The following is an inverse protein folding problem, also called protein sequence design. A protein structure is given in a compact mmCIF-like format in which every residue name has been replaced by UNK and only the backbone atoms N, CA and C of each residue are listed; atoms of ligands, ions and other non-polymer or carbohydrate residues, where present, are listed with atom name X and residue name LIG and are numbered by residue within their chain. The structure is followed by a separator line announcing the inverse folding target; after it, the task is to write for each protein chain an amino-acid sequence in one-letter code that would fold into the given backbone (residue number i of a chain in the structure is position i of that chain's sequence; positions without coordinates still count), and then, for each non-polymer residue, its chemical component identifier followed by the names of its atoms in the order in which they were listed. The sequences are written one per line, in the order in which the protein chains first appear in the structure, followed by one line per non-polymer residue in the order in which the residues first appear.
data_IF_194808528149
#
_entry.id   IF_194808528149
#
_cell.length_a   1.000
_cell.length_b   1.000
_cell.length_c   1.000
_cell.angle_alpha   90.00
_cell.angle_beta   90.00
_cell.angle_gamma   90.00
#
_symmetry.space_group_name_H-M   'P 1'
#
loop_
_entity.id
_entity.type
_entity.pdbx_description
1 polymer ?
#
# COMPACT_ATOMS: atom_id res chain seq x y z
N UNK A 1 17.78 -1.58 33.32
CA UNK A 1 18.54 -0.60 32.37
C UNK A 1 17.68 -1.04 30.95
N UNK A 2 16.46 -0.78 30.36
CA UNK A 2 17.08 -1.22 28.54
C UNK A 2 15.65 -0.35 28.68
N UNK A 3 15.02 1.01 28.49
CA UNK A 3 13.95 1.92 28.22
C UNK A 3 14.95 2.22 27.01
N UNK A 4 15.63 2.83 26.31
CA UNK A 4 15.81 3.52 26.00
C UNK A 4 15.98 3.04 24.40
N UNK A 5 16.49 1.74 23.95
CA UNK A 5 15.81 0.83 22.72
C UNK A 5 14.65 0.59 22.30
N UNK A 6 13.61 0.67 22.66
CA UNK A 6 12.50 0.67 22.23
C UNK A 6 11.79 2.18 22.04
N UNK A 7 12.33 3.24 22.37
CA UNK A 7 11.72 4.57 22.14
C UNK A 7 12.60 5.35 20.84
N UNK A 8 13.94 4.59 20.55
CA UNK A 8 14.09 4.71 19.41
C UNK A 8 14.12 4.15 18.18
N UNK A 9 13.48 3.01 18.66
CA UNK A 9 12.65 1.74 17.14
C UNK A 9 11.37 2.64 16.76
N UNK A 10 10.36 3.25 17.53
CA UNK A 10 9.69 3.92 17.36
C UNK A 10 9.39 5.36 16.68
N UNK A 11 10.48 6.07 16.79
CA UNK A 11 11.49 7.52 16.21
C UNK A 11 11.81 6.61 14.45
N UNK A 12 12.55 5.64 14.60
CA UNK A 12 12.88 5.30 13.58
C UNK A 12 12.04 4.95 12.65
N UNK A 13 10.66 4.48 12.80
CA UNK A 13 9.79 3.75 12.18
C UNK A 13 8.71 4.56 11.78
N UNK A 14 8.34 5.66 12.54
CA UNK A 14 7.75 6.96 12.41
C UNK A 14 8.53 7.68 11.32
N UNK A 15 9.95 8.20 10.93
CA UNK A 15 10.69 9.30 10.64
C UNK A 15 10.65 8.14 8.94
N UNK A 16 11.01 6.84 9.23
CA UNK A 16 11.08 6.10 7.83
C UNK A 16 9.67 5.84 6.85
N UNK A 17 8.55 5.81 7.40
CA UNK A 17 7.00 6.10 7.00
C UNK A 17 7.01 7.32 6.36
N UNK A 18 7.56 8.48 7.04
CA UNK A 18 7.30 9.74 7.17
C UNK A 18 7.69 10.20 5.37
N UNK A 19 9.22 9.77 5.62
CA UNK A 19 10.48 9.77 4.85
C UNK A 19 9.41 8.71 3.21
N UNK A 20 9.00 7.51 3.55
CA UNK A 20 8.69 6.84 2.43
C UNK A 20 7.29 7.56 1.99
N UNK A 21 6.54 8.00 2.68
CA UNK A 21 5.23 9.04 2.05
C UNK A 21 5.79 9.85 0.86
N UNK A 22 6.78 10.75 1.38
CA UNK A 22 7.65 11.96 0.50
C UNK A 22 7.79 11.20 -0.93
N UNK A 23 8.35 9.63 -1.08
CA UNK A 23 8.69 9.39 -2.09
C UNK A 23 7.60 8.70 -2.81
N UNK A 24 6.04 8.58 -2.44
CA UNK A 24 5.21 7.44 -3.56
C UNK A 24 4.72 8.62 -4.14
N UNK A 25 4.65 8.79 -5.44
CA UNK A 25 3.75 9.29 -6.93
C UNK A 25 2.67 8.33 -7.35
N UNK A 26 2.79 7.37 -7.66
CA UNK A 26 1.87 6.92 -8.32
C UNK A 26 0.63 6.42 -7.18
N UNK A 27 1.00 6.12 -5.72
CA UNK A 27 0.08 5.52 -4.71
C UNK A 27 -0.92 6.72 -4.10
N UNK A 28 -0.49 7.85 -4.74
CA UNK A 28 -1.79 9.07 -4.25
C UNK A 28 -2.36 9.17 -5.46
N UNK A 29 -2.27 8.31 -6.68
CA UNK A 29 -3.30 8.49 -7.43
C UNK A 29 -4.46 7.37 -7.59
N UNK A 30 -4.09 5.95 -6.30
CA UNK A 30 -4.69 5.28 -6.78
C UNK A 30 -6.01 5.54 -5.50
N UNK A 31 -7.08 4.77 -5.56
CA UNK A 31 -8.28 4.72 -5.03
C UNK A 31 -8.19 4.14 -3.74
N UNK A 32 -8.26 4.63 -2.66
CA UNK A 32 -7.99 5.04 -1.05
C UNK A 32 -8.99 4.16 -0.64
N UNK A 33 -10.44 4.53 -1.25
CA UNK A 33 -11.70 4.66 -0.68
C UNK A 33 -12.13 3.54 0.33
N UNK A 34 -11.25 2.14 -0.15
CA UNK A 34 -11.56 0.91 0.72
C UNK A 34 -10.34 0.24 1.82
N UNK A 35 -9.66 1.44 1.99
CA UNK A 35 -8.42 1.44 3.19
C UNK A 35 -8.87 1.05 4.34
N UNK A 36 -10.08 2.39 5.31
CA UNK A 36 -10.19 1.33 6.39
C UNK A 36 -11.26 0.62 6.52
N UNK A 37 -11.65 0.09 5.40
CA UNK A 37 -12.77 -1.18 5.30
C UNK A 37 -11.91 -2.62 5.60
N UNK A 38 -9.71 -2.63 5.67
CA UNK A 38 -9.18 -3.61 5.39
C UNK A 38 -8.75 -3.90 7.02
N UNK A 39 -8.78 -4.40 7.90
CA UNK A 39 -8.88 -4.69 9.10
C UNK A 39 -6.99 -5.17 9.26
N UNK A 40 -5.90 -4.89 8.59
CA UNK A 40 -4.25 -4.96 8.21
C UNK A 40 -4.36 -6.20 8.50
N UNK A 41 -4.58 -7.57 8.10
CA UNK A 41 -4.61 -8.59 7.50
C UNK A 41 -3.98 -9.24 6.12
N UNK A 42 -3.19 -9.50 6.34
CA UNK A 42 -2.70 -10.19 4.82
C UNK A 42 -4.12 -11.70 4.73
N UNK A 43 -4.46 -11.49 3.73
CA UNK A 43 -5.44 -12.76 3.34
C UNK A 43 -6.69 -12.04 3.90
N UNK A 44 -7.08 -10.94 4.23
CA UNK A 44 -8.28 -9.67 4.45
C UNK A 44 -9.01 -9.89 2.91
N UNK A 45 -10.19 -10.17 2.78
CA UNK A 45 -11.20 -10.19 1.86
C UNK A 45 -12.17 -9.27 1.82
N UNK A 46 -12.71 -8.25 1.21
CA UNK A 46 -13.71 -7.43 0.77
C UNK A 46 -14.72 -7.84 -0.74
N UNK A 47 -15.83 -8.15 0.07
CA UNK A 47 -16.77 -7.83 -1.16
C UNK A 47 -17.80 -6.88 -1.31
N UNK A 48 -17.77 -6.28 -3.15
CA UNK A 48 -17.91 -5.16 -3.52
C UNK A 48 -18.55 -5.59 -4.53
N UNK A 49 -20.02 -4.64 -4.48
CA UNK A 49 -20.95 -4.77 -5.48
C UNK A 49 -20.56 -4.10 -6.78
N UNK A 50 -20.83 -4.94 -7.91
CA UNK A 50 -20.59 -4.04 -9.08
C UNK A 50 -21.31 -3.28 -9.29
N UNK A 51 -21.15 -2.16 -10.04
CA UNK A 51 -22.50 -0.75 -10.65
C UNK A 51 -23.64 -1.39 -11.60
N UNK A 52 -24.28 -0.98 -11.45
CA UNK A 52 -25.54 -1.77 -12.24
C UNK A 52 -25.20 -1.39 -13.71
N UNK A 53 -25.14 -2.44 -14.66
CA UNK A 53 -25.07 -2.47 -16.08
C UNK A 53 -26.50 -2.05 -16.56
N UNK A 54 -26.85 -1.12 -17.69
CA UNK A 54 -28.07 -1.30 -18.51
C UNK A 54 -28.12 -0.71 -19.85
N UNK A 55 -28.48 -1.55 -20.32
CA UNK A 55 -28.01 -1.60 -21.82
C UNK A 55 -29.53 -0.41 -22.55
N UNK A 56 -29.52 0.28 -23.12
CA UNK A 56 -30.51 1.37 -23.89
C UNK A 56 -30.67 0.35 -24.88
N UNK A 57 -32.09 -0.01 -25.43
CA UNK A 57 -32.52 -0.13 -26.70
C UNK A 57 -33.65 0.71 -27.24
N UNK A 58 -33.37 0.27 -28.80
CA UNK A 58 -33.83 1.36 -29.53
C UNK A 58 -35.14 1.13 -29.88
N UNK A 59 -36.25 1.98 -29.79
CA UNK A 59 -37.52 1.13 -29.98
C UNK A 59 -38.65 2.34 -29.27
N UNK A 60 -40.19 2.56 -29.74
CA UNK A 60 -41.12 2.83 -29.09
C UNK A 60 -42.16 2.07 -27.68
N UNK A 61 -41.64 1.15 -27.40
CA UNK A 61 -41.89 0.51 -25.97
C UNK A 61 -40.64 -0.16 -25.51
N UNK A 62 -40.57 -0.04 -24.42
CA UNK A 62 -39.35 -0.30 -23.27
C UNK A 62 -39.70 -1.77 -22.75
N UNK A 63 -38.48 -2.25 -23.30
CA UNK A 63 -38.77 -3.83 -23.01
C UNK A 63 -37.83 -3.72 -21.23
N UNK A 64 -38.31 -4.34 -19.95
CA UNK A 64 -37.61 -4.63 -19.26
C UNK A 64 -36.44 -5.38 -19.43
N UNK A 65 -35.36 -5.46 -18.72
CA UNK A 65 -34.27 -6.12 -18.45
C UNK A 65 -33.77 -6.55 -16.89
N UNK A 66 -33.22 -7.46 -16.66
CA UNK A 66 -32.89 -7.94 -15.48
C UNK A 66 -32.05 -7.57 -14.68
N UNK A 67 -31.91 -7.30 -13.75
CA UNK A 67 -30.75 -6.07 -13.08
C UNK A 67 -29.91 -7.42 -12.69
N UNK A 68 -28.69 -7.64 -13.30
CA UNK A 68 -28.03 -8.59 -12.53
C UNK A 68 -27.07 -7.93 -11.43
N UNK A 69 -27.04 -8.24 -10.52
CA UNK A 69 -26.00 -8.03 -9.57
C UNK A 69 -24.90 -8.98 -9.26
N UNK A 70 -23.71 -8.30 -9.62
CA UNK A 70 -22.76 -9.32 -9.52
C UNK A 70 -21.57 -8.91 -8.35
N UNK A 71 -21.24 -9.53 -7.41
CA UNK A 71 -19.83 -8.97 -6.48
C UNK A 71 -18.77 -9.27 -7.22
N UNK A 72 -17.56 -8.12 -6.39
CA UNK A 72 -16.28 -8.43 -6.86
C UNK A 72 -15.74 -8.46 -5.53
N UNK A 73 -14.80 -9.83 -5.30
CA UNK A 73 -14.45 -10.01 -4.30
C UNK A 73 -12.65 -9.32 -4.75
N UNK A 74 -12.27 -8.05 -3.16
CA UNK A 74 -11.01 -7.58 -3.92
C UNK A 74 -10.40 -8.13 -2.04
N UNK A 75 -8.92 -8.81 -2.30
CA UNK A 75 -8.38 -9.32 -1.31
C UNK A 75 -7.03 -8.49 -1.36
N UNK A 76 -6.81 -8.38 -0.25
CA UNK A 76 -4.80 -7.65 0.16
C UNK A 76 -3.94 -9.01 0.29
N UNK A 77 -3.47 -8.82 -1.03
CA UNK A 77 -2.71 -10.78 -1.47
C UNK A 77 -0.82 -9.95 -1.20
N UNK A 78 -0.05 -8.64 -0.95
CA UNK A 78 0.93 -8.57 -1.38
C UNK A 78 1.15 -7.51 0.38
N UNK A 79 2.59 -7.54 0.82
CA UNK A 79 2.90 -7.32 1.60
C UNK A 79 4.52 -6.55 1.45
N UNK A 80 4.93 -5.47 1.99
CA UNK A 80 6.48 -5.27 1.82
C UNK A 80 6.99 -4.83 2.87
N UNK A 81 8.16 -5.86 3.17
CA UNK A 81 8.73 -5.09 4.57
C UNK A 81 10.31 -4.59 4.29
N UNK A 82 11.02 -3.93 4.90
CA UNK A 82 12.50 -3.95 5.14
C UNK A 82 13.01 -4.24 6.51
N UNK A 83 13.48 -5.15 6.77
CA UNK A 83 14.42 -5.22 7.96
C UNK A 83 15.62 -4.49 7.74
N UNK A 84 16.05 -3.62 9.35
CA UNK A 84 17.61 -2.87 9.70
C UNK A 84 18.03 -3.81 10.60
N UNK A 85 19.02 -4.17 10.50
CA UNK A 85 19.53 -4.97 11.73
C UNK A 85 20.34 -4.17 12.20
N UNK A 86 20.59 -3.20 13.61
CA UNK A 86 21.38 -2.10 13.96
C UNK A 86 22.13 -2.68 15.02
N UNK A 87 23.37 -3.07 15.01
CA UNK A 87 23.85 -3.79 16.34
C UNK A 87 24.25 -2.71 17.93
N UNK A 88 23.87 -3.55 18.69
CA UNK A 88 24.36 -2.46 19.99
C UNK A 88 25.34 -1.94 20.14
N UNK A 89 26.57 -2.41 19.51
CA UNK A 89 27.79 -2.16 19.73
C UNK A 89 28.13 -0.78 18.28
N UNK A 90 27.52 -0.90 17.66
CA UNK A 90 27.37 0.09 16.44
C UNK A 90 26.97 1.20 17.17
N UNK A 91 25.79 1.29 18.14
CA UNK A 91 24.61 2.16 18.68
C UNK A 91 25.86 3.09 19.85
N UNK A 92 26.65 2.29 20.69
CA UNK A 92 27.49 2.60 21.53
C UNK A 92 28.63 3.27 21.44
N UNK A 93 29.56 2.80 19.61
CA UNK A 93 30.37 3.60 19.33
C UNK A 93 30.38 4.93 18.44
N UNK A 94 29.56 5.79 18.76
CA UNK A 94 29.31 7.23 18.22
C UNK A 94 29.03 7.16 16.93
N UNK A 95 27.62 6.56 16.49
CA UNK A 95 27.72 6.71 14.93
C UNK A 95 27.21 7.49 14.78
N UNK A 96 27.67 8.43 14.45
CA UNK A 96 27.66 10.16 13.47
C UNK A 96 25.59 9.91 13.18
N UNK A 97 25.56 10.30 13.94
CA UNK A 97 23.37 10.75 13.54
C UNK A 97 22.98 10.49 11.59
N UNK A 98 24.28 11.43 11.37
CA UNK A 98 24.38 11.53 9.46
C UNK A 98 24.07 10.03 8.88
N UNK A 99 24.75 8.99 9.32
CA UNK A 99 24.57 7.44 8.87
C UNK A 99 23.30 6.85 9.12
N UNK A 100 22.91 6.83 10.35
CA UNK A 100 21.55 6.44 10.76
C UNK A 100 20.32 7.37 9.32
N UNK A 101 20.47 8.58 9.63
CA UNK A 101 19.39 8.78 8.59
C UNK A 101 19.72 8.87 7.30
N UNK A 102 20.98 8.24 6.57
CA UNK A 102 21.38 7.80 5.49
C UNK A 102 20.49 6.54 5.28
N UNK A 103 20.78 5.60 6.30
CA UNK A 103 19.98 3.97 5.98
C UNK A 103 18.56 4.37 5.89
N UNK A 104 18.18 5.16 7.07
CA UNK A 104 16.53 5.13 7.13
C UNK A 104 16.46 5.98 5.26
N UNK A 105 16.87 6.79 5.02
CA UNK A 105 16.56 7.36 3.63
C UNK A 105 16.65 6.35 2.68
N UNK A 106 17.79 5.63 2.58
CA UNK A 106 17.70 4.20 1.79
C UNK A 106 16.95 3.17 1.57
N UNK A 107 16.13 3.06 3.00
CA UNK A 107 15.21 1.91 3.28
C UNK A 107 14.06 2.81 2.95
N UNK A 108 13.43 3.86 3.18
CA UNK A 108 12.46 4.47 2.69
C UNK A 108 12.03 4.50 1.35
N UNK A 109 12.97 5.00 0.70
CA UNK A 109 13.44 5.15 -0.70
C UNK A 109 13.12 3.90 -1.33
N UNK A 110 13.52 2.51 -0.92
CA UNK A 110 13.38 1.29 -1.55
C UNK A 110 12.53 0.23 -1.25
N UNK A 111 11.58 1.06 -0.11
CA UNK A 111 10.27 0.87 0.36
C UNK A 111 9.74 1.02 -0.65
N UNK A 112 9.77 2.44 -0.86
CA UNK A 112 8.87 2.99 -1.72
C UNK A 112 8.52 2.63 -2.99
N UNK A 113 10.23 2.39 -4.16
CA UNK A 113 9.86 2.41 -4.94
C UNK A 113 9.69 0.67 -5.63
N UNK A 114 9.47 -0.49 -4.25
CA UNK A 114 9.06 -1.55 -4.45
C UNK A 114 7.48 -1.28 -4.30
N UNK A 115 6.27 -0.81 -3.65
CA UNK A 115 5.64 -0.18 -3.47
C UNK A 115 5.03 0.03 -5.22
N UNK A 116 5.66 1.23 -5.57
CA UNK A 116 5.26 2.07 -6.68
C UNK A 116 5.58 0.96 -8.00
N UNK A 117 6.26 0.09 -8.01
CA UNK A 117 6.69 -1.11 -9.30
C UNK A 117 5.74 -1.95 -8.62
N UNK A 118 4.74 -2.26 -7.64
CA UNK A 118 4.12 -2.86 -7.43
C UNK A 118 2.45 -2.87 -8.36
N UNK A 119 2.39 -1.50 -7.96
CA UNK A 119 1.31 -0.31 -8.21
C UNK A 119 1.44 -0.60 -9.85
N UNK A 120 2.56 -0.02 -10.41
CA UNK A 120 2.63 -0.09 -12.03
C UNK A 120 2.48 -1.38 -12.59
N UNK A 121 2.64 -2.14 -12.36
CA UNK A 121 2.44 -3.95 -12.45
C UNK A 121 1.44 -4.36 -12.46
N UNK A 122 0.54 -3.82 -11.76
CA UNK A 122 -0.85 -4.20 -11.90
C UNK A 122 -1.96 -3.29 -12.10
N UNK A 123 -1.35 -2.47 -12.64
CA UNK A 123 -1.96 -1.33 -13.59
C UNK A 123 -1.70 -1.58 -15.06
N UNK A 124 -0.77 -2.61 -15.14
CA UNK A 124 -0.18 -2.40 -16.59
C UNK A 124 -0.62 -3.89 -17.18
N UNK A 125 -0.81 -4.87 -16.10
CA UNK A 125 -2.02 -6.10 -16.48
C UNK A 125 -3.55 -5.89 -16.55
N UNK A 126 -3.86 -4.47 -15.72
CA UNK A 126 -5.03 -4.71 -16.09
C UNK A 126 -5.33 -4.02 -17.64
N UNK A 127 -4.70 -2.92 -18.12
CA UNK A 127 -4.66 -2.40 -19.52
C UNK A 127 -5.04 -3.20 -20.10
N UNK A 128 -3.98 -4.58 -20.37
CA UNK A 128 -3.68 -5.55 -21.14
C UNK A 128 -4.55 -6.69 -20.71
N UNK A 129 -5.39 -6.67 -19.87
CA UNK A 129 -6.79 -7.88 -19.42
C UNK A 129 -8.04 -7.33 -20.01
N UNK A 130 -7.96 -6.85 -21.15
CA UNK A 130 -9.85 -6.46 -22.09
C UNK A 130 -9.47 -7.85 -23.12
#
# INVERSE_FOLDING_TARGET
MATNAFENTDLVVRETVQKMENYLTCANYVDRGLEDAFTGKVGASIEKRRPYYFVATDGAVASASDIEEGTVTITVDKRKNIALEISSQELALDIDDSRIQKLIDAAAQELAQNVETSIMTEGYKGIYGY
#
